data_IF_010556206166
#
_entry.id   IF_010556206166
#
_cell.length_a   1.000
_cell.length_b   1.000
_cell.length_c   1.000
_cell.angle_alpha   90.00
_cell.angle_beta   90.00
_cell.angle_gamma   90.00
#
_symmetry.space_group_name_H-M   'P 1'
#
loop_
_entity.id
_entity.type
_entity.pdbx_description
1 polymer ?
#
# COMPACT_ATOMS: atom_id res chain seq x y z
N UNK A 1 22.51 -7.55 18.77
CA UNK A 1 21.38 -7.32 19.69
C UNK A 1 19.85 -6.36 18.97
N UNK A 2 19.43 -6.87 18.93
CA UNK A 2 18.25 -5.76 17.51
C UNK A 2 18.11 -4.62 17.95
N UNK A 3 18.11 -3.69 17.68
CA UNK A 3 17.98 -2.70 17.89
C UNK A 3 16.45 -2.05 17.29
N UNK A 4 15.37 -0.97 18.35
CA UNK A 4 13.97 -0.96 18.18
C UNK A 4 13.75 0.64 18.24
N UNK A 5 12.93 0.88 17.17
CA UNK A 5 12.23 2.57 17.70
C UNK A 5 10.99 2.11 17.85
N UNK A 6 10.27 2.75 19.12
CA UNK A 6 9.17 2.38 19.29
C UNK A 6 8.33 3.68 19.12
N UNK A 7 7.20 3.62 18.35
CA UNK A 7 6.71 4.56 17.62
C UNK A 7 4.70 4.44 17.95
N UNK A 8 4.37 5.45 19.55
CA UNK A 8 2.75 5.34 19.66
C UNK A 8 2.26 6.79 20.23
N UNK A 9 1.70 7.34 19.99
CA UNK A 9 1.61 8.54 20.63
C UNK A 9 0.87 8.51 22.03
N UNK A 10 0.33 6.99 22.82
CA UNK A 10 0.16 6.68 24.11
C UNK A 10 1.64 6.88 24.81
N UNK A 11 1.95 7.64 25.89
CA UNK A 11 3.04 7.93 26.71
C UNK A 11 3.16 6.14 27.38
N UNK A 12 2.12 6.11 28.20
CA UNK A 12 1.73 5.38 29.30
C UNK A 12 2.01 3.63 28.68
N UNK A 13 1.69 3.80 27.18
CA UNK A 13 1.59 1.84 26.58
C UNK A 13 3.51 1.79 26.00
N UNK A 14 3.90 3.14 25.52
CA UNK A 14 5.04 3.09 25.59
C UNK A 14 6.57 2.85 26.51
N UNK A 15 6.02 3.26 27.59
CA UNK A 15 6.63 2.84 28.75
C UNK A 15 6.06 1.43 29.55
N UNK A 16 5.00 0.88 29.53
CA UNK A 16 4.65 -0.43 29.71
C UNK A 16 5.37 -1.21 28.60
N UNK A 17 5.47 -0.74 27.82
CA UNK A 17 6.16 -1.73 26.38
C UNK A 17 7.74 -2.19 26.29
N UNK A 18 8.44 -0.49 26.29
CA UNK A 18 9.56 -0.86 27.01
C UNK A 18 10.16 -1.63 28.27
N UNK A 19 9.63 -1.23 28.98
CA UNK A 19 9.63 -2.09 30.26
C UNK A 19 9.21 -4.14 29.95
N UNK A 20 8.11 -4.56 29.25
CA UNK A 20 8.47 -5.37 29.23
C UNK A 20 9.11 -6.12 27.77
N UNK A 21 9.50 -5.36 26.75
CA UNK A 21 10.71 -6.33 26.02
C UNK A 21 11.49 -7.06 26.45
N UNK A 22 11.99 -7.97 25.40
CA UNK A 22 13.31 -9.02 26.37
C UNK A 22 14.22 -8.10 26.06
N UNK A 23 15.12 -8.60 26.84
CA UNK A 23 16.60 -7.84 26.70
C UNK A 23 17.67 -7.75 26.01
N UNK A 24 17.02 -9.36 24.85
CA UNK A 24 17.79 -8.73 23.26
C UNK A 24 17.49 -7.80 22.66
N UNK A 25 16.28 -7.13 22.54
CA UNK A 25 16.22 -5.62 22.35
C UNK A 25 16.68 -4.87 22.77
N UNK A 26 17.10 -3.82 21.97
CA UNK A 26 17.80 -2.65 22.07
C UNK A 26 16.94 -1.71 21.69
N UNK A 27 16.11 -0.81 23.24
CA UNK A 27 15.21 0.31 22.07
C UNK A 27 16.14 1.90 22.19
N UNK A 28 15.91 2.15 21.33
CA UNK A 28 16.84 3.47 20.45
C UNK A 28 16.56 4.33 21.27
N UNK A 29 14.97 4.56 20.86
CA UNK A 29 14.20 5.89 21.15
C UNK A 29 12.63 5.55 21.41
N UNK A 30 11.98 6.64 21.65
CA UNK A 30 11.13 6.38 21.28
C UNK A 30 10.05 7.47 20.53
N UNK A 31 9.02 7.78 20.02
CA UNK A 31 8.36 9.05 18.81
C UNK A 31 6.86 8.82 19.44
N UNK A 32 6.17 9.93 19.49
CA UNK A 32 4.98 10.09 19.47
C UNK A 32 4.35 10.73 18.01
N UNK A 33 4.97 10.93 17.35
CA UNK A 33 4.15 11.20 16.33
C UNK A 33 4.89 11.07 14.81
N UNK A 34 4.07 11.31 13.50
CA UNK A 34 4.62 11.31 12.49
C UNK A 34 5.98 11.63 12.06
N UNK A 35 6.11 12.96 12.17
CA UNK A 35 7.09 13.94 12.20
C UNK A 35 8.36 13.42 12.98
N UNK A 36 8.68 12.93 14.42
CA UNK A 36 9.07 12.90 15.40
C UNK A 36 9.47 11.31 14.63
N UNK A 37 8.68 10.51 14.40
CA UNK A 37 9.30 9.04 13.96
C UNK A 37 10.57 9.16 12.63
N UNK A 38 10.02 9.89 11.83
CA UNK A 38 10.50 10.10 10.75
C UNK A 38 11.91 10.69 11.00
N UNK A 39 12.32 11.62 11.66
CA UNK A 39 13.34 12.04 12.19
C UNK A 39 14.18 11.00 13.35
N UNK A 40 13.48 10.20 13.78
CA UNK A 40 14.23 9.16 14.63
C UNK A 40 14.83 8.34 13.74
N UNK A 41 14.06 7.34 12.62
CA UNK A 41 14.24 6.67 11.96
C UNK A 41 15.51 6.86 11.07
N UNK A 42 15.62 8.33 10.76
CA UNK A 42 16.71 8.71 9.63
C UNK A 42 18.05 8.78 10.33
N UNK A 43 17.94 8.88 11.42
CA UNK A 43 18.76 9.40 12.62
C UNK A 43 19.77 8.18 13.26
N UNK A 44 18.75 7.10 13.96
CA UNK A 44 18.98 6.34 14.54
C UNK A 44 19.14 4.97 13.47
N UNK A 45 18.68 4.89 12.67
CA UNK A 45 18.19 3.52 11.38
C UNK A 45 18.45 2.07 12.52
N UNK A 46 17.18 2.24 12.97
CA UNK A 46 16.70 1.00 14.00
C UNK A 46 16.64 -0.41 12.96
N UNK A 47 16.88 -1.65 13.50
CA UNK A 47 16.41 -2.78 12.61
C UNK A 47 15.18 -2.78 12.61
N UNK A 48 14.25 -2.43 13.47
CA UNK A 48 12.31 -2.58 13.78
C UNK A 48 12.03 -1.53 14.19
N UNK A 49 10.99 -1.26 13.68
CA UNK A 49 9.82 -0.28 14.23
C UNK A 49 8.25 -0.63 14.59
N UNK A 50 8.82 -0.52 15.73
CA UNK A 50 7.32 -0.84 16.68
C UNK A 50 6.32 0.58 16.30
N UNK A 51 5.21 0.13 15.28
CA UNK A 51 4.72 1.02 14.70
C UNK A 51 3.37 0.90 15.57
N UNK A 52 2.71 2.22 15.77
CA UNK A 52 1.17 2.62 15.83
C UNK A 52 0.97 3.09 14.32
N UNK A 53 -0.76 2.15 14.01
CA UNK A 53 -1.36 2.32 13.10
C UNK A 53 -1.58 3.71 12.78
N UNK A 54 -2.10 4.05 14.13
CA UNK A 54 -3.20 5.65 14.36
C UNK A 54 -2.00 6.52 14.91
N UNK A 55 -1.27 7.52 14.36
CA UNK A 55 -0.70 8.25 14.74
C UNK A 55 -1.03 9.89 14.12
N UNK A 56 -0.89 10.69 15.17
CA UNK A 56 -0.93 11.96 14.80
C UNK A 56 0.11 12.86 14.52
N UNK A 57 0.05 14.20 13.59
CA UNK A 57 1.14 14.88 12.38
C UNK A 57 1.04 14.27 11.19
N UNK A 58 2.43 14.61 10.38
CA UNK A 58 2.21 14.06 8.95
C UNK A 58 1.14 14.71 8.40
N UNK A 59 0.40 14.36 7.36
CA UNK A 59 -0.53 14.83 6.36
C UNK A 59 -1.66 14.05 6.67
N UNK A 60 -1.80 13.34 7.83
CA UNK A 60 -3.17 12.22 8.03
C UNK A 60 -2.93 11.14 8.18
N UNK A 61 -1.44 10.38 7.48
CA UNK A 61 -1.64 9.27 7.16
C UNK A 61 -1.02 8.45 8.12
N UNK A 62 -0.86 8.76 9.39
CA UNK A 62 -0.71 7.26 10.64
C UNK A 62 0.45 6.99 10.12
N UNK A 63 0.30 5.77 10.70
CA UNK A 63 1.67 4.53 10.83
C UNK A 63 2.54 4.62 9.34
N UNK A 64 0.93 4.64 8.37
CA UNK A 64 1.83 3.96 6.82
C UNK A 64 2.05 5.27 6.56
N UNK A 65 1.88 6.51 6.69
CA UNK A 65 2.47 7.73 6.42
C UNK A 65 4.45 7.76 6.86
N UNK A 66 4.57 7.51 8.07
CA UNK A 66 5.69 7.36 8.58
C UNK A 66 6.39 6.13 7.77
N UNK A 67 5.77 4.56 7.22
CA UNK A 67 6.92 3.78 6.27
C UNK A 67 6.96 4.35 4.84
N UNK A 68 5.81 4.79 4.35
CA UNK A 68 5.84 6.13 2.86
C UNK A 68 7.33 7.11 2.97
N UNK A 69 7.73 7.60 4.14
CA UNK A 69 8.50 8.86 4.15
C UNK A 69 9.45 7.88 4.46
N UNK A 70 9.72 7.01 5.25
CA UNK A 70 11.32 6.61 5.44
C UNK A 70 10.98 5.10 4.02
N UNK A 71 10.75 5.13 2.87
CA UNK A 71 10.86 4.27 1.98
C UNK A 71 12.27 4.20 1.31
N UNK A 72 13.28 4.87 1.56
CA UNK A 72 14.42 4.76 0.58
C UNK A 72 15.36 3.57 2.24
N UNK A 73 14.90 3.63 3.40
CA UNK A 73 15.58 3.07 4.54
C UNK A 73 14.81 2.05 4.81
N UNK A 74 14.11 1.16 3.72
CA UNK A 74 13.31 -0.26 4.02
C UNK A 74 14.46 -1.32 3.79
N UNK A 75 15.29 -0.86 2.96
CA UNK A 75 16.25 -2.31 2.72
C UNK A 75 17.02 -2.29 4.23
N UNK A 76 17.54 -1.63 5.13
CA UNK A 76 17.59 -1.72 6.70
C UNK A 76 17.14 -1.74 7.61
N UNK A 77 15.55 -1.14 7.60
CA UNK A 77 14.87 -1.02 8.51
C UNK A 77 13.85 -1.61 8.44
N UNK A 78 12.83 -2.60 9.22
CA UNK A 78 11.74 -3.36 8.65
C UNK A 78 10.70 -2.96 9.66
N UNK A 79 9.25 -2.07 10.03
CA UNK A 79 8.29 -1.97 10.15
C UNK A 79 8.06 -3.24 10.60
N UNK A 80 7.27 -3.32 12.33
CA UNK A 80 6.03 -3.84 12.57
C UNK A 80 5.03 -3.23 13.32
N UNK A 81 3.85 -3.14 12.30
CA UNK A 81 2.68 -2.22 12.91
C UNK A 81 1.89 -2.93 14.09
N UNK A 82 1.38 -1.80 15.12
CA UNK A 82 1.18 -1.98 16.41
C UNK A 82 -0.51 -1.89 16.62
N UNK A 83 -1.77 -1.95 16.51
CA UNK A 83 -2.99 -1.35 17.21
C UNK A 83 -4.15 -1.99 18.10
N UNK A 84 -4.67 -0.95 18.37
CA UNK A 84 -5.95 -1.42 19.06
C UNK A 84 -7.13 -2.63 18.28
N UNK A 85 -7.16 -2.60 17.01
CA UNK A 85 -7.90 -2.51 16.07
C UNK A 85 -7.66 -3.05 15.02
N UNK A 86 -7.85 -4.69 14.68
CA UNK A 86 -7.86 -5.74 13.67
C UNK A 86 -8.91 -5.55 12.00
N UNK A 87 -8.80 -4.07 12.27
CA UNK A 87 -10.02 -3.96 10.80
C UNK A 87 -8.42 -4.08 9.69
N UNK A 88 -9.58 -4.44 8.40
CA UNK A 88 -8.88 -5.19 7.37
C UNK A 88 -8.20 -3.98 6.71
N UNK A 89 -9.45 -2.57 6.72
CA UNK A 89 -8.45 -1.10 6.49
C UNK A 89 -7.30 -0.93 6.91
N UNK A 90 -6.89 -0.81 8.29
CA UNK A 90 -5.66 -0.56 9.13
C UNK A 90 -4.63 -1.83 8.35
N UNK A 91 -4.91 -3.11 8.53
CA UNK A 91 -3.93 -4.32 8.08
C UNK A 91 -3.42 -3.68 6.55
N UNK A 92 -4.44 -3.43 5.93
CA UNK A 92 -4.09 -3.65 4.35
C UNK A 92 -3.46 -2.22 4.41
N UNK A 93 -4.13 -0.95 4.32
CA UNK A 93 -3.10 0.13 4.89
C UNK A 93 -1.96 -0.07 5.29
N UNK A 94 -1.08 -0.53 5.81
CA UNK A 94 0.26 -0.42 6.54
C UNK A 94 0.90 -1.35 5.81
N UNK A 95 0.62 -2.62 5.48
CA UNK A 95 1.02 -3.86 4.82
C UNK A 95 1.27 -3.10 3.18
N UNK A 96 0.31 -2.21 2.47
CA UNK A 96 0.72 -1.51 1.54
C UNK A 96 1.91 -0.75 1.54
N UNK A 97 2.06 0.06 2.68
CA UNK A 97 3.06 0.74 2.73
C UNK A 97 4.79 0.55 2.78
N UNK A 98 4.78 -0.80 3.36
CA UNK A 98 5.41 -1.81 3.65
C UNK A 98 6.12 -2.32 5.25
N UNK A 99 5.06 -2.60 5.77
CA UNK A 99 5.23 -3.29 7.12
C UNK A 99 5.38 -4.79 7.12
N UNK A 100 6.04 -5.21 7.59
CA UNK A 100 6.41 -6.95 7.74
C UNK A 100 5.53 -7.63 8.55
N UNK A 101 4.87 -6.93 9.04
CA UNK A 101 3.88 -7.90 10.49
C UNK A 101 2.79 -6.55 11.08
N UNK A 102 2.25 -7.55 11.25
CA UNK A 102 1.41 -6.28 12.24
C UNK A 102 0.20 -7.64 13.53
N UNK A 103 0.50 -6.78 14.92
CA UNK A 103 0.27 -7.27 15.78
C UNK A 103 -0.81 -6.63 16.48
N UNK A 104 -1.43 -7.06 17.87
CA UNK A 104 -2.62 -5.99 18.11
C UNK A 104 -2.00 -5.58 19.84
N UNK A 105 -2.06 -4.58 20.10
CA UNK A 105 -1.62 -3.98 21.31
C UNK A 105 -2.35 -4.67 22.13
N UNK A 106 -3.27 -5.47 22.66
CA UNK A 106 -3.14 -6.39 23.51
C UNK A 106 -2.31 -7.78 23.79
N UNK A 107 -1.35 -7.90 23.14
CA UNK A 107 -0.37 -8.79 22.42
C UNK A 107 0.66 -8.61 23.89
N UNK A 108 1.10 -9.55 24.75
CA UNK A 108 2.23 -9.58 25.69
C UNK A 108 3.52 -9.31 25.03
N UNK A 109 4.50 -8.38 25.99
CA UNK A 109 5.38 -8.51 26.12
C UNK A 109 6.82 -9.34 25.01
N UNK A 110 6.50 -10.67 25.59
CA UNK A 110 7.23 -11.62 25.08
C UNK A 110 6.47 -12.37 23.88
N UNK A 111 5.40 -11.58 23.54
CA UNK A 111 4.70 -12.03 22.01
C UNK A 111 5.29 -10.99 21.04
N UNK A 112 5.00 -10.04 21.33
CA UNK A 112 5.55 -8.89 20.71
C UNK A 112 7.21 -8.70 20.68
N UNK A 113 8.25 -8.73 21.75
CA UNK A 113 9.59 -9.66 21.15
C UNK A 113 9.83 -10.40 20.19
N UNK A 114 9.15 -11.55 20.53
CA UNK A 114 9.17 -12.73 19.37
C UNK A 114 8.96 -12.57 18.25
N UNK A 115 7.90 -11.45 17.61
CA UNK A 115 7.28 -10.88 16.82
C UNK A 115 8.45 -9.95 16.27
N UNK A 116 9.20 -8.81 16.71
CA UNK A 116 10.32 -8.35 16.79
C UNK A 116 11.51 -9.07 15.99
N UNK A 117 11.78 -10.06 16.65
CA UNK A 117 12.85 -11.08 16.04
C UNK A 117 13.06 -11.45 14.79
N UNK A 118 11.63 -11.83 15.15
CA UNK A 118 10.99 -12.52 13.96
C UNK A 118 11.24 -11.64 12.57
N UNK A 119 10.49 -10.78 12.54
CA UNK A 119 10.45 -9.41 11.76
C UNK A 119 12.01 -8.78 11.00
N UNK A 120 12.87 -9.10 12.70
CA UNK A 120 14.46 -8.75 12.45
C UNK A 120 14.92 -9.73 11.43
N UNK A 121 14.63 -10.64 11.34
CA UNK A 121 14.77 -12.06 10.68
C UNK A 121 14.40 -11.75 9.26
N UNK A 122 13.44 -11.38 8.63
CA UNK A 122 13.02 -11.17 7.47
C UNK A 122 11.67 -11.83 7.49
N UNK A 123 11.31 -12.22 8.32
CA UNK A 123 9.71 -12.83 8.25
C UNK A 123 8.41 -11.98 8.05
N UNK A 124 7.61 -12.40 7.89
CA UNK A 124 6.28 -11.72 7.85
C UNK A 124 5.41 -12.44 9.07
N UNK A 125 5.19 -11.60 10.01
CA UNK A 125 4.15 -11.58 11.43
C UNK A 125 2.80 -11.14 11.16
N UNK A 126 1.77 -12.23 11.18
CA UNK A 126 0.51 -11.82 11.28
C UNK A 126 -0.63 -13.04 12.16
N UNK A 127 -1.39 -12.73 12.59
CA UNK A 127 -2.58 -13.76 13.39
C UNK A 127 -2.84 -14.34 12.12
N UNK A 128 -3.53 -15.60 12.32
CA UNK A 128 -4.03 -16.34 11.13
C UNK A 128 -5.34 -15.85 10.77
N UNK A 129 -6.06 -14.74 11.20
CA UNK A 129 -7.11 -13.87 10.69
C UNK A 129 -6.50 -13.15 9.96
N UNK A 130 -5.22 -12.40 10.67
CA UNK A 130 -4.71 -10.97 9.23
C UNK A 130 -4.30 -11.34 8.38
N UNK A 131 -3.73 -12.75 8.03
CA UNK A 131 -3.36 -12.99 7.21
C UNK A 131 -4.34 -13.04 5.91
N UNK A 132 -5.29 -13.65 6.25
CA UNK A 132 -6.40 -14.02 5.52
C UNK A 132 -6.64 -12.30 4.78
N UNK A 133 -7.26 -11.54 5.83
CA UNK A 133 -6.95 -10.29 4.85
C UNK A 133 -6.14 -9.59 3.78
N UNK A 134 -5.01 -9.88 4.36
CA UNK A 134 -3.90 -9.89 3.60
C UNK A 134 -3.63 -10.75 1.73
N UNK A 135 -4.09 -11.62 2.35
CA UNK A 135 -4.01 -12.61 1.14
C UNK A 135 -5.33 -11.82 0.34
N UNK A 136 -6.30 -11.78 0.55
CA UNK A 136 -7.57 -11.44 -0.05
C UNK A 136 -7.30 -9.86 -0.54
N UNK A 137 -7.09 -9.29 -0.04
CA UNK A 137 -6.37 -7.65 -0.47
C UNK A 137 -5.27 -7.87 -1.49
N UNK A 138 -4.91 -8.60 -1.58
CA UNK A 138 -3.19 -9.05 -2.78
C UNK A 138 -3.69 -9.88 -3.79
N UNK A 139 -4.93 -11.01 -3.61
CA UNK A 139 -5.29 -11.90 -4.39
C UNK A 139 -6.46 -11.32 -5.35
N UNK A 140 -7.60 -10.33 -4.52
CA UNK A 140 -8.05 -9.38 -4.97
C UNK A 140 -7.53 -8.43 -6.52
N UNK A 141 -6.37 -7.71 -6.04
CA UNK A 141 -5.58 -6.98 -6.92
C UNK A 141 -4.89 -7.51 -7.92
N UNK A 142 -4.49 -8.88 -7.71
CA UNK A 142 -3.75 -9.51 -8.25
C UNK A 142 -4.74 -10.31 -9.53
N UNK A 143 -6.36 -10.67 -9.24
CA UNK A 143 -7.07 -10.98 -9.97
C UNK A 143 -7.14 -9.85 -10.94
N UNK A 144 -7.91 -8.40 -10.39
CA UNK A 144 -8.15 -7.32 -11.38
C UNK A 144 -6.96 -6.83 -12.39
N UNK A 145 -5.74 -6.85 -11.63
CA UNK A 145 -4.73 -6.70 -12.78
C UNK A 145 -4.31 -8.04 -13.86
N UNK A 146 -4.58 -9.28 -13.37
CA UNK A 146 -4.35 -10.50 -14.36
C UNK A 146 -5.64 -10.04 -15.62
N UNK A 147 -7.46 -9.56 -14.84
CA UNK A 147 -8.53 -9.94 -15.71
C UNK A 147 -8.38 -8.44 -16.86
N UNK A 148 -7.25 -7.10 -16.18
CA UNK A 148 -7.39 -6.66 -16.92
C UNK A 148 -6.18 -6.10 -18.18
N UNK A 149 -5.06 -7.00 -17.82
CA UNK A 149 -4.49 -7.66 -18.63
C UNK A 149 -4.98 -8.20 -19.95
N UNK A 150 -5.41 -9.38 -19.55
CA UNK A 150 -6.60 -10.16 -20.29
C UNK A 150 -7.23 -9.20 -21.40
N UNK A 151 -7.92 -8.69 -20.78
CA UNK A 151 -8.77 -7.52 -21.54
C UNK A 151 -7.82 -6.67 -22.58
N UNK A 152 -6.83 -5.97 -22.11
CA UNK A 152 -6.61 -5.20 -22.74
C UNK A 152 -5.71 -6.16 -23.40
N UNK A 153 -5.03 -7.25 -24.04
CA UNK A 153 -4.25 -8.06 -24.94
C UNK A 153 -5.47 -8.56 -25.75
N UNK A 154 -6.30 -8.56 -25.46
CA UNK A 154 -7.92 -8.47 -26.66
C UNK A 154 -7.70 -7.48 -27.66
N UNK A 155 -6.79 -6.03 -27.41
CA UNK A 155 -7.28 -4.89 -27.94
C UNK A 155 -5.58 -5.12 -29.13
N UNK A 156 -5.78 -4.87 -30.03
CA UNK A 156 -4.28 -3.93 -31.19
C UNK A 156 -3.73 -3.12 -30.38
N UNK A 157 -2.45 -2.84 -30.56
CA UNK A 157 -1.52 -1.94 -30.39
C UNK A 157 -2.83 -0.44 -30.90
N UNK A 158 -3.33 -0.23 -32.07
CA UNK A 158 -3.93 1.05 -32.35
C UNK A 158 -4.99 0.78 -31.43
N UNK A 159 -5.69 0.02 -31.31
CA UNK A 159 -7.32 0.42 -30.39
C UNK A 159 -7.06 0.31 -29.31
N UNK A 160 -5.35 0.12 -28.54
CA UNK A 160 -5.33 0.33 -26.86
C UNK A 160 -4.94 2.28 -26.86
N UNK A 161 -4.28 2.38 -28.31
CA UNK A 161 -3.82 4.18 -28.58
C UNK A 161 -5.00 4.77 -28.64
N UNK A 162 -6.17 4.82 -29.32
CA UNK A 162 -7.23 5.20 -29.38
C UNK A 162 -8.38 5.02 -27.94
N UNK A 163 -8.29 3.95 -27.41
CA UNK A 163 -9.04 3.98 -26.38
C UNK A 163 -8.48 4.43 -24.85
N UNK A 164 -7.56 4.76 -24.77
CA UNK A 164 -6.32 5.75 -24.17
C UNK A 164 -7.00 7.44 -24.42
N UNK A 165 -6.52 7.70 -25.40
CA UNK A 165 -7.12 9.02 -25.62
C UNK A 165 -8.50 9.59 -25.49
N UNK A 166 -9.44 8.52 -26.09
CA UNK A 166 -11.21 8.38 -25.61
C UNK A 166 -11.55 8.36 -24.23
N UNK A 167 -10.27 7.73 -23.61
CA UNK A 167 -10.94 7.57 -21.86
C UNK A 167 -10.72 8.80 -20.95
N UNK A 168 -8.95 9.31 -21.74
CA UNK A 168 -8.71 11.15 -21.15
C UNK A 168 -10.21 12.02 -21.76
N UNK A 169 -11.02 11.47 -22.68
CA UNK A 169 -11.80 12.54 -22.70
C UNK A 169 -11.71 13.35 -23.63
N UNK A 170 -10.72 13.23 -24.72
CA UNK A 170 -10.91 13.40 -26.21
C UNK A 170 -11.57 13.51 -27.24
N UNK A 171 -11.99 14.47 -27.95
CA UNK A 171 -13.31 14.46 -29.01
C UNK A 171 -12.55 13.24 -30.40
N UNK A 172 -13.46 12.49 -31.19
CA UNK A 172 -12.75 11.66 -32.14
C UNK A 172 -12.20 13.00 -32.84
N UNK A 173 -12.22 13.82 -33.67
CA UNK A 173 -11.37 15.02 -34.04
C UNK A 173 -10.42 15.22 -34.03
N UNK A 174 -10.33 15.20 -32.53
CA UNK A 174 -8.70 15.54 -31.75
C UNK A 174 -8.02 13.99 -31.79
N UNK A 175 -8.71 13.07 -31.37
CA UNK A 175 -8.20 11.56 -31.57
C UNK A 175 -7.57 11.52 -32.90
N UNK A 176 -8.68 11.55 -34.03
CA UNK A 176 -8.14 11.88 -35.27
C UNK A 176 -7.08 12.42 -35.68
N UNK A 177 -6.46 13.56 -35.22
CA UNK A 177 -5.54 15.16 -35.07
C UNK A 177 -4.23 13.94 -34.49
N UNK A 178 -4.35 13.64 -33.40
CA UNK A 178 -3.21 13.14 -32.71
C UNK A 178 -2.74 11.84 -33.36
N UNK A 179 -3.62 10.85 -33.91
CA UNK A 179 -3.30 9.51 -34.52
C UNK A 179 -2.91 9.55 -35.97
N UNK A 180 -3.02 11.19 -36.43
CA UNK A 180 -2.67 10.87 -37.84
C UNK A 180 -3.73 10.34 -38.95
N UNK A 181 -5.08 9.83 -38.41
CA UNK A 181 -5.89 9.11 -38.94
C UNK A 181 -7.31 9.74 -39.46
N UNK A 182 -8.44 8.88 -40.00
CA UNK A 182 -9.59 9.52 -40.26
C UNK A 182 -10.45 9.52 -38.98
N UNK A 183 -11.38 10.26 -38.91
CA UNK A 183 -12.66 10.21 -37.54
C UNK A 183 -13.33 8.89 -38.04
N UNK A 184 -13.95 8.73 -39.39
CA UNK A 184 -14.29 7.61 -39.53
C UNK A 184 -13.46 6.09 -38.82
N UNK A 185 -12.04 6.30 -39.10
CA UNK A 185 -11.34 5.29 -38.64
C UNK A 185 -11.06 5.11 -37.42
N UNK A 186 -11.44 6.54 -36.22
CA UNK A 186 -11.49 6.62 -34.57
C UNK A 186 -12.80 5.33 -34.74
N UNK A 187 -13.56 6.00 -35.01
CA UNK A 187 -15.05 5.35 -34.82
C UNK A 187 -15.26 4.00 -34.81
N UNK A 188 -14.62 3.18 -35.58
CA UNK A 188 -14.13 2.04 -36.34
C UNK A 188 -13.63 1.54 -35.41
N UNK A 189 -12.55 1.98 -34.55
CA UNK A 189 -11.23 1.75 -33.31
C UNK A 189 -12.16 1.49 -31.98
N UNK A 190 -13.32 2.80 -31.64
CA UNK A 190 -13.84 2.75 -30.53
C UNK A 190 -15.04 1.72 -30.66
N UNK A 191 -15.62 1.33 -31.62
CA UNK A 191 -16.67 0.26 -31.79
C UNK A 191 -16.26 -1.17 -31.35
N UNK A 192 -14.77 -1.34 -32.58
CA UNK A 192 -14.20 -2.55 -31.95
C UNK A 192 -13.73 -2.72 -30.41
N UNK A 193 -13.05 -1.50 -29.77
CA UNK A 193 -12.89 -1.61 -28.53
C UNK A 193 -13.79 -1.52 -27.51
N UNK A 194 -15.17 -1.30 -27.33
CA UNK A 194 -16.15 -1.33 -27.08
C UNK A 194 -17.31 -2.84 -27.03
N UNK A 195 -16.68 -3.30 -27.99
CA UNK A 195 -17.09 -4.34 -28.54
C UNK A 195 -16.43 -5.80 -27.29
N UNK A 196 -14.96 -5.52 -27.56
CA UNK A 196 -14.26 -6.50 -27.38
C UNK A 196 -14.01 -6.67 -25.44
N UNK A 197 -14.34 -5.14 -24.93
CA UNK A 197 -14.47 -4.63 -23.64
C UNK A 197 -15.45 -4.81 -23.49
N UNK A 198 -16.60 -5.36 -23.90
CA UNK A 198 -18.19 -5.39 -24.02
C UNK A 198 -18.62 -4.06 -22.99
N UNK A 199 -18.24 -3.41 -23.78
CA UNK A 199 -18.97 -2.18 -23.03
C UNK A 199 -20.08 -1.29 -24.11
N UNK A 200 -21.07 -0.83 -23.85
CA UNK A 200 -21.84 -0.39 -24.73
C UNK A 200 -22.26 1.35 -24.66
N UNK A 201 -21.28 2.14 -24.31
CA UNK A 201 -21.40 3.45 -24.82
C UNK A 201 -19.60 3.65 -24.14
N UNK A 202 -18.87 5.23 -24.54
CA UNK A 202 -17.65 5.70 -24.33
C UNK A 202 -18.08 6.36 -22.61
N UNK A 203 -18.85 6.76 -22.53
CA UNK A 203 -18.73 7.47 -20.64
C UNK A 203 -18.59 6.01 -20.06
N UNK A 204 -19.16 4.82 -20.54
CA UNK A 204 -18.69 3.35 -19.58
C UNK A 204 -17.21 2.70 -19.89
N UNK A 205 -17.00 3.49 -21.40
CA UNK A 205 -15.12 3.14 -21.20
C UNK A 205 -14.31 4.09 -20.44
N UNK A 206 -14.78 5.50 -20.64
CA UNK A 206 -13.79 6.31 -19.61
C UNK A 206 -13.82 5.46 -18.24
N UNK A 207 -15.53 5.65 -17.95
CA UNK A 207 -15.71 4.69 -16.13
C UNK A 207 -14.27 3.59 -15.77
N UNK A 208 -14.76 2.99 -17.08
CA UNK A 208 -14.13 1.78 -17.20
C UNK A 208 -11.85 1.72 -16.97
N UNK A 209 -12.06 2.76 -17.92
CA UNK A 209 -10.47 2.77 -17.56
C UNK A 209 -9.95 3.60 -16.27
N UNK A 210 -10.78 4.90 -15.97
CA UNK A 210 -10.56 4.99 -14.48
C UNK A 210 -10.80 4.37 -13.40
N UNK A 211 -11.53 3.34 -13.01
CA UNK A 211 -11.48 2.45 -12.33
C UNK A 211 -9.97 1.43 -12.03
N UNK A 212 -9.92 1.47 -13.28
CA UNK A 212 -8.66 0.35 -13.36
C UNK A 212 -7.24 1.54 -13.52
N UNK A 213 -6.89 2.48 -12.92
CA UNK A 213 -5.83 3.47 -13.37
C UNK A 213 -5.06 3.56 -14.24
N UNK A 214 -5.83 3.27 -15.73
CA UNK A 214 -5.48 3.18 -17.41
C UNK A 214 -4.82 4.28 -17.61
N UNK A 215 -5.03 5.76 -16.81
CA UNK A 215 -5.01 6.90 -17.28
C UNK A 215 -3.81 7.92 -16.63
#
# INVERSE_FOLDING_TARGET
MTSVLIVDDHSIFRSGLRADLDHALEVLGEAASVDEAVTLIESLRPEVVLLDVHLPGGAGGGGAEVIRRSAALLEGTRFLALSVSDSAEDVVGVIRAGARGYITKGSSGAEVSAAVLAVAGGDAVFSPRLAGFVLDAFGAVAGEQAETSEELDRLSAREREVMRLIARGYAYKEVASELFISIKTVESHVSAVLRKLQLSSRHELTAWANARKLL
#
